data_IF_616806798548
#
_entry.id   IF_616806798548
#
_cell.length_a   1.000
_cell.length_b   1.000
_cell.length_c   1.000
_cell.angle_alpha   90.00
_cell.angle_beta   90.00
_cell.angle_gamma   90.00
#
_symmetry.space_group_name_H-M   'P 1'
#
loop_
_entity.id
_entity.type
_entity.pdbx_description
1 polymer ?
#
# COMPACT_ATOMS: atom_id res chain seq x y z
N UNK A 1 -2.64 8.16 -1.77
CA UNK A 1 -1.31 7.64 -1.80
C UNK A 1 -0.05 7.98 -2.38
N UNK A 2 -0.41 9.73 -2.60
CA UNK A 2 1.06 9.94 -2.30
C UNK A 2 2.44 9.48 -2.77
N UNK A 3 1.99 9.72 -4.40
CA UNK A 3 3.29 8.71 -5.12
C UNK A 3 3.89 9.27 -5.39
N UNK A 4 4.39 10.85 -5.38
CA UNK A 4 5.44 11.82 -5.93
C UNK A 4 6.59 11.91 -4.81
N UNK A 5 7.05 10.70 -4.25
CA UNK A 5 8.02 11.07 -3.45
C UNK A 5 9.00 9.29 -3.59
N UNK A 6 9.98 9.91 -3.63
CA UNK A 6 11.51 9.07 -3.97
C UNK A 6 10.98 7.55 -3.24
N UNK A 7 10.01 6.73 -2.83
CA UNK A 7 9.77 5.62 -2.41
C UNK A 7 10.05 3.91 -3.24
N UNK A 8 10.96 4.45 -4.54
CA UNK A 8 10.87 3.40 -5.46
C UNK A 8 11.81 2.39 -5.50
N UNK A 9 12.96 2.69 -4.92
CA UNK A 9 14.19 2.21 -4.60
C UNK A 9 14.38 0.46 -3.75
N UNK A 10 13.46 0.78 -2.84
CA UNK A 10 13.04 -0.64 -2.01
C UNK A 10 12.45 -1.35 -2.69
N UNK A 11 11.32 -1.07 -3.42
CA UNK A 11 11.15 -1.91 -4.91
C UNK A 11 11.71 -2.80 -5.68
N UNK A 12 12.73 -2.24 -5.80
CA UNK A 12 13.31 -3.00 -7.62
C UNK A 12 14.34 -4.35 -6.63
N UNK A 13 14.29 -4.59 -5.22
CA UNK A 13 14.58 -5.82 -4.85
C UNK A 13 13.47 -6.81 -3.73
N UNK A 14 13.46 -8.00 -4.04
CA UNK A 14 12.25 -8.98 -2.85
C UNK A 14 11.00 -8.31 -2.85
N UNK A 15 10.59 -7.67 -4.34
CA UNK A 15 9.17 -7.78 -4.54
C UNK A 15 8.70 -6.04 -4.52
N UNK A 16 7.38 -5.94 -5.00
CA UNK A 16 6.50 -4.78 -4.94
C UNK A 16 5.27 -4.82 -3.82
N UNK A 17 5.14 -6.35 -3.51
CA UNK A 17 3.84 -6.47 -2.71
C UNK A 17 3.99 -7.68 -1.79
N UNK A 18 3.49 -7.59 -0.51
CA UNK A 18 3.17 -8.53 0.81
C UNK A 18 4.40 -8.25 1.52
N UNK A 19 5.08 -6.79 1.51
CA UNK A 19 6.48 -6.04 2.30
C UNK A 19 6.09 -5.14 3.39
N UNK A 20 5.07 -5.97 4.80
CA UNK A 20 4.86 -5.33 5.74
C UNK A 20 5.70 -4.05 6.12
N UNK A 21 7.40 -4.37 6.00
CA UNK A 21 8.41 -3.60 6.15
C UNK A 21 8.70 -2.43 5.65
N UNK A 22 8.72 -2.43 3.91
CA UNK A 22 8.58 -1.46 3.25
C UNK A 22 7.81 -0.49 3.64
N UNK A 23 6.54 -0.31 4.46
CA UNK A 23 5.82 0.65 4.78
C UNK A 23 5.25 1.50 3.35
N UNK A 24 5.18 0.52 2.58
CA UNK A 24 4.63 1.17 1.26
C UNK A 24 2.95 1.13 1.04
N UNK A 25 2.16 2.49 0.69
CA UNK A 25 1.19 3.33 0.78
C UNK A 25 0.35 2.40 0.16
N UNK A 26 0.56 1.69 -1.15
CA UNK A 26 -0.09 0.32 -1.67
C UNK A 26 -0.83 -1.08 -1.28
N UNK A 27 0.28 -1.05 0.43
CA UNK A 27 -0.35 -2.05 1.05
C UNK A 27 -1.39 -2.17 1.90
N UNK A 28 -1.32 -0.44 2.48
CA UNK A 28 -2.58 -0.49 3.23
C UNK A 28 -4.04 -0.27 2.71
N UNK A 29 -4.43 -1.23 4.17
CA UNK A 29 -6.24 -1.72 3.85
C UNK A 29 -6.89 -0.65 4.89
N UNK A 30 -6.66 0.49 4.54
CA UNK A 30 -7.23 1.32 5.56
C UNK A 30 -8.73 1.62 4.69
N UNK A 31 -9.00 1.37 3.67
CA UNK A 31 -10.40 1.75 3.05
C UNK A 31 -11.05 0.38 3.20
N UNK A 32 -10.82 -0.50 3.92
CA UNK A 32 -11.69 -1.91 4.33
C UNK A 32 -12.68 -1.80 4.98
N UNK A 33 -12.83 -1.05 5.30
CA UNK A 33 -14.47 -0.67 6.60
C UNK A 33 -14.87 0.20 5.40
N UNK A 34 -14.89 0.99 4.94
CA UNK A 34 -15.02 1.85 3.97
C UNK A 34 -15.83 0.68 2.88
N UNK A 35 -15.56 -0.05 2.50
CA UNK A 35 -15.82 -0.71 1.54
C UNK A 35 -17.33 -1.45 1.61
N UNK A 36 -16.84 -2.42 3.34
CA UNK A 36 -17.87 -3.34 3.94
C UNK A 36 -18.86 -1.93 3.96
N UNK A 37 -19.19 -0.98 4.65
CA UNK A 37 -20.10 -0.17 4.92
C UNK A 37 -20.86 0.16 3.68
N UNK A 38 -20.54 0.27 2.78
CA UNK A 38 -20.50 0.67 0.67
C UNK A 38 -21.51 -0.39 0.81
N UNK A 39 -21.53 -1.55 0.67
CA UNK A 39 -22.41 -2.70 0.47
C UNK A 39 -23.49 -3.43 1.50
N UNK A 40 -23.57 -2.41 2.34
CA UNK A 40 -24.96 -2.57 3.48
C UNK A 40 -26.24 -1.68 3.26
#
# INVERSE_FOLDING_TARGET
>A
MDLLRPIYAQTAAYGHFGRPDANLPWENTNRADDLLRSVG
#
